data_IF_279158127782
#
_entry.id   IF_279158127782
#
_cell.length_a   1.000
_cell.length_b   1.000
_cell.length_c   1.000
_cell.angle_alpha   90.00
_cell.angle_beta   90.00
_cell.angle_gamma   90.00
#
_symmetry.space_group_name_H-M   'P 1'
#
loop_
_entity.id
_entity.type
_entity.pdbx_description
1 polymer ?
#
# COMPACT_ATOMS: atom_id res chain seq x y z
N UNK A 1 15.42 20.77 11.17
CA UNK A 1 17.00 20.20 10.71
C UNK A 1 16.62 18.75 10.71
N UNK A 2 16.16 17.84 11.56
CA UNK A 2 16.32 16.87 11.58
C UNK A 2 15.79 15.84 10.58
N UNK A 3 14.34 16.00 10.10
CA UNK A 3 13.32 15.23 9.51
C UNK A 3 14.35 16.20 7.60
N UNK A 4 15.07 16.96 7.62
CA UNK A 4 15.43 17.21 6.26
C UNK A 4 16.28 16.57 6.12
N UNK A 5 17.81 16.27 7.43
CA UNK A 5 18.33 15.16 7.08
C UNK A 5 18.05 13.90 7.08
N UNK A 6 16.53 13.35 7.67
CA UNK A 6 16.04 11.92 7.45
C UNK A 6 15.85 12.37 5.94
N UNK A 7 15.04 12.97 5.48
CA UNK A 7 14.69 13.12 3.82
C UNK A 7 15.62 12.53 3.04
N UNK A 8 17.05 13.71 3.24
CA UNK A 8 18.25 13.50 2.80
C UNK A 8 18.87 11.56 2.56
N UNK A 9 18.56 11.09 3.67
CA UNK A 9 19.27 9.80 4.47
C UNK A 9 18.57 8.74 3.65
N UNK A 10 17.25 8.92 3.84
CA UNK A 10 16.13 8.31 2.97
C UNK A 10 16.14 7.94 1.32
N UNK A 11 17.15 9.02 1.00
CA UNK A 11 17.06 9.28 -0.83
C UNK A 11 19.15 8.89 -1.06
N UNK A 12 19.43 7.93 0.28
CA UNK A 12 21.17 7.48 0.24
C UNK A 12 22.07 8.93 -0.20
N UNK A 13 21.39 9.96 -0.15
CA UNK A 13 22.32 11.40 -0.77
C UNK A 13 23.22 11.36 0.43
N UNK A 14 23.54 10.75 2.18
CA UNK A 14 24.39 11.56 2.74
C UNK A 14 25.14 10.47 3.49
N UNK A 15 25.65 8.99 1.86
CA UNK A 15 26.19 7.98 1.96
C UNK A 15 27.76 7.64 2.43
N UNK A 16 27.93 9.35 1.90
CA UNK A 16 29.92 9.82 1.62
C UNK A 16 29.79 10.40 3.13
N UNK A 17 29.14 10.75 3.64
CA UNK A 17 29.66 11.24 5.42
C UNK A 17 30.41 10.54 5.99
N UNK A 18 31.57 11.06 7.15
CA UNK A 18 31.86 10.37 7.71
C UNK A 18 31.16 9.40 8.54
N UNK A 19 32.20 8.39 9.29
CA UNK A 19 31.36 7.25 10.26
C UNK A 19 31.82 6.98 11.38
N UNK A 20 32.46 8.23 11.79
CA UNK A 20 32.78 8.86 13.05
C UNK A 20 32.64 10.06 13.27
N UNK A 21 31.75 10.40 14.77
CA UNK A 21 31.91 11.45 15.31
C UNK A 21 33.10 12.13 15.74
N UNK A 22 33.34 13.72 15.90
CA UNK A 22 34.03 14.26 16.43
C UNK A 22 33.97 15.21 17.52
N UNK A 23 34.78 16.21 18.05
CA UNK A 23 34.58 16.79 18.75
C UNK A 23 34.09 18.02 18.43
N UNK A 24 34.40 18.58 17.16
CA UNK A 24 33.33 19.60 16.30
C UNK A 24 31.56 19.61 15.96
N UNK A 25 31.01 17.90 16.65
CA UNK A 25 29.96 17.88 16.40
C UNK A 25 29.55 17.50 14.58
N UNK A 26 30.71 16.93 14.10
CA UNK A 26 30.24 16.82 12.68
C UNK A 26 29.30 15.66 12.54
N UNK A 27 28.49 15.58 11.97
CA UNK A 27 27.21 14.44 11.34
C UNK A 27 28.18 13.23 10.93
N UNK A 28 27.74 11.74 11.50
CA UNK A 28 28.29 10.69 10.91
C UNK A 28 27.40 9.95 10.57
N UNK A 29 27.64 8.57 9.87
CA UNK A 29 26.78 7.75 9.37
C UNK A 29 27.24 6.56 10.47
N UNK A 30 26.22 5.83 11.15
CA UNK A 30 26.66 4.82 12.26
C UNK A 30 26.27 3.61 11.73
N UNK A 31 27.42 3.08 11.33
CA UNK A 31 27.08 1.96 10.38
C UNK A 31 26.93 0.77 11.23
N UNK A 32 27.48 0.67 13.03
CA UNK A 32 26.96 -0.54 13.40
C UNK A 32 25.78 -0.35 14.02
N UNK A 33 24.81 0.62 13.93
CA UNK A 33 23.31 0.90 14.18
C UNK A 33 22.45 0.25 12.98
N UNK A 34 23.15 0.69 11.85
CA UNK A 34 22.31 0.50 10.33
C UNK A 34 22.84 -0.80 10.29
N UNK A 35 23.70 -2.09 11.20
CA UNK A 35 23.77 -3.01 10.74
C UNK A 35 22.75 -4.14 11.86
N UNK A 36 22.49 -2.99 12.85
CA UNK A 36 21.86 -3.56 14.14
C UNK A 36 20.03 -3.68 13.70
N UNK A 37 19.95 -2.62 13.81
CA UNK A 37 18.66 -2.23 12.88
C UNK A 37 18.22 -2.94 11.51
N UNK A 38 19.09 -3.07 10.83
CA UNK A 38 18.69 -3.86 9.47
C UNK A 38 18.47 -5.13 9.78
N UNK A 39 19.44 -6.49 10.70
CA UNK A 39 19.17 -7.20 11.74
C UNK A 39 17.55 -7.30 12.46
N UNK A 40 17.36 -6.47 12.84
CA UNK A 40 16.17 -6.06 13.89
C UNK A 40 15.12 -6.51 12.50
N UNK A 41 15.34 -5.55 11.98
CA UNK A 41 13.52 -5.65 10.71
C UNK A 41 13.39 -6.83 10.43
N UNK A 42 14.55 -7.87 9.90
CA UNK A 42 14.81 -8.79 9.22
C UNK A 42 14.08 -9.41 9.96
N UNK A 43 14.25 -9.55 11.58
CA UNK A 43 13.76 -10.69 12.84
C UNK A 43 12.45 -10.30 13.37
N UNK A 44 11.52 -9.48 12.42
CA UNK A 44 10.31 -8.59 12.72
C UNK A 44 9.38 -9.69 12.15
N UNK A 45 10.06 -9.88 10.98
CA UNK A 45 9.24 -11.29 10.18
C UNK A 45 8.01 -10.87 9.40
N UNK A 46 7.44 -9.13 9.30
CA UNK A 46 7.20 -8.61 8.52
C UNK A 46 6.88 -8.73 7.35
N UNK A 47 8.00 -8.61 7.00
CA UNK A 47 9.03 -9.21 5.40
C UNK A 47 8.24 -8.03 4.04
N UNK A 48 8.53 -8.32 3.05
CA UNK A 48 8.19 -7.64 1.85
C UNK A 48 6.45 -7.77 1.93
N UNK A 49 5.72 -6.98 2.81
CA UNK A 49 4.50 -6.75 2.91
C UNK A 49 3.32 -7.42 3.66
N UNK A 50 3.59 -8.88 3.07
CA UNK A 50 2.79 -9.87 3.26
C UNK A 50 4.15 -11.07 3.75
N UNK A 51 4.92 -10.87 4.94
CA UNK A 51 5.80 -11.65 5.75
C UNK A 51 6.80 -12.06 5.34
N UNK A 52 8.09 -12.69 5.83
CA UNK A 52 9.23 -12.62 5.39
C UNK A 52 10.49 -12.22 6.14
N UNK A 53 11.50 -12.31 5.44
CA UNK A 53 12.28 -11.31 5.96
C UNK A 53 12.63 -9.94 5.48
N UNK A 54 12.58 -9.48 4.29
CA UNK A 54 12.81 -8.51 3.37
C UNK A 54 11.79 -7.40 3.68
N UNK A 55 12.17 -7.05 5.54
CA UNK A 55 11.11 -5.17 5.72
C UNK A 55 11.72 -4.33 5.48
N UNK A 56 13.19 -4.76 5.33
CA UNK A 56 13.94 -3.37 4.58
C UNK A 56 15.07 -3.88 3.54
N UNK A 57 14.99 -2.77 2.29
CA UNK A 57 16.60 -3.46 1.61
C UNK A 57 17.91 -3.14 2.23
N UNK A 58 17.90 -1.92 3.18
CA UNK A 58 19.17 -1.64 3.71
C UNK A 58 18.82 -0.34 5.25
N UNK A 59 19.47 0.02 5.66
CA UNK A 59 19.22 1.28 6.40
C UNK A 59 20.79 1.96 6.52
N UNK A 60 19.91 3.52 6.60
CA UNK A 60 21.04 4.56 7.31
C UNK A 60 20.45 5.22 8.11
N UNK A 61 21.81 5.35 9.15
CA UNK A 61 21.41 5.69 10.51
C UNK A 61 22.20 6.78 10.59
N UNK A 62 22.06 8.48 11.04
CA UNK A 62 22.72 9.70 11.14
C UNK A 62 23.29 10.11 12.05
N UNK A 63 23.66 10.17 12.74
CA UNK A 63 24.08 10.89 14.31
C UNK A 63 24.02 12.78 13.92
N UNK A 64 23.49 13.55 14.70
CA UNK A 64 23.24 14.88 14.75
C UNK A 64 23.73 15.44 16.49
N UNK A 65 24.72 16.45 15.80
CA UNK A 65 24.68 17.40 16.83
C UNK A 65 23.65 17.75 17.39
N UNK A 66 23.39 18.18 18.96
CA UNK A 66 22.33 18.24 19.88
C UNK A 66 22.01 19.36 21.03
N UNK A 67 21.64 20.04 20.96
CA UNK A 67 21.10 20.83 22.33
C UNK A 67 21.23 20.20 23.53
N UNK A 68 21.70 20.15 24.91
CA UNK A 68 22.11 19.57 25.92
C UNK A 68 20.50 18.74 26.15
N UNK A 69 19.64 19.98 26.74
CA UNK A 69 18.03 19.52 26.86
C UNK A 69 17.40 18.86 25.49
N UNK A 70 17.94 18.76 24.43
CA UNK A 70 16.98 17.66 23.12
C UNK A 70 17.37 16.67 22.17
N UNK A 71 16.84 16.03 22.38
CA UNK A 71 16.72 14.57 21.67
C UNK A 71 16.22 14.27 20.39
N UNK A 72 16.06 15.00 18.94
CA UNK A 72 14.86 14.96 18.15
C UNK A 72 15.80 13.71 17.52
N UNK A 73 14.71 12.54 17.31
CA UNK A 73 14.62 11.56 16.43
C UNK A 73 13.49 11.28 15.61
N UNK A 74 14.21 11.14 14.32
CA UNK A 74 13.05 10.46 13.29
C UNK A 74 13.29 9.53 12.20
N UNK A 75 12.22 8.93 12.16
CA UNK A 75 12.78 7.72 11.19
C UNK A 75 11.51 7.77 10.04
N UNK A 76 12.13 7.45 9.29
CA UNK A 76 11.35 6.90 7.69
C UNK A 76 11.75 6.14 6.46
N UNK A 77 11.09 5.97 5.65
CA UNK A 77 11.54 5.47 4.46
C UNK A 77 11.82 5.59 2.76
N UNK A 78 12.32 5.35 1.93
CA UNK A 78 11.85 5.43 0.92
C UNK A 78 10.62 4.51 0.25
N UNK A 79 10.51 4.22 -0.44
CA UNK A 79 9.29 2.97 -0.83
C UNK A 79 9.39 2.28 -1.81
N UNK A 80 8.47 1.41 -2.23
CA UNK A 80 9.27 0.74 -3.67
C UNK A 80 9.41 1.52 -4.89
N UNK A 81 8.24 2.55 -4.76
CA UNK A 81 9.08 3.87 -6.06
C UNK A 81 10.05 4.82 -5.13
N UNK A 82 11.43 4.03 -5.20
CA UNK A 82 11.66 5.02 -4.73
C UNK A 82 13.13 5.51 -6.08
N UNK A 83 12.33 6.87 -5.78
CA UNK A 83 12.59 7.68 -6.93
C UNK A 83 13.24 9.12 -6.59
N UNK A 84 14.31 9.38 -7.16
CA UNK A 84 15.20 10.36 -6.74
C UNK A 84 16.59 10.82 -8.33
N UNK A 85 16.98 11.91 -8.35
CA UNK A 85 18.02 12.04 -9.72
C UNK A 85 18.62 13.13 -8.98
N UNK A 86 19.80 12.79 -9.28
CA UNK A 86 21.21 13.92 -9.09
C UNK A 86 20.89 14.58 -10.21
N UNK A 87 21.30 15.91 -10.23
CA UNK A 87 21.66 16.81 -11.21
C UNK A 87 22.67 17.66 -11.06
N UNK A 88 23.73 18.10 -11.80
CA UNK A 88 24.47 18.91 -11.58
C UNK A 88 24.74 19.88 -12.74
N UNK A 89 25.50 21.48 -12.78
CA UNK A 89 25.59 22.41 -13.91
C UNK A 89 26.92 22.98 -13.54
N UNK A 90 27.66 22.56 -14.51
CA UNK A 90 28.95 23.37 -14.40
C UNK A 90 29.55 24.00 -15.85
N UNK A 91 31.17 24.30 -16.09
CA UNK A 91 31.36 25.02 -17.06
C UNK A 91 31.20 23.83 -17.88
N UNK A 92 30.97 22.70 -17.98
CA UNK A 92 31.07 21.61 -19.41
C UNK A 92 29.64 21.27 -19.39
N UNK A 93 28.73 22.14 -18.87
CA UNK A 93 27.33 21.72 -19.37
C UNK A 93 26.60 21.26 -17.95
N UNK A 94 25.17 20.48 -18.50
CA UNK A 94 23.69 20.03 -17.87
C UNK A 94 24.58 18.78 -17.77
N UNK A 95 24.45 18.02 -16.60
CA UNK A 95 24.25 16.71 -16.16
C UNK A 95 23.30 15.86 -15.21
N UNK A 96 22.60 14.50 -15.79
CA UNK A 96 21.86 14.40 -14.58
C UNK A 96 22.74 12.71 -14.82
N UNK A 97 22.50 12.03 -13.43
CA UNK A 97 22.32 10.77 -12.73
C UNK A 97 21.70 9.87 -13.87
N UNK A 98 22.64 8.93 -14.49
CA UNK A 98 22.00 7.74 -15.04
C UNK A 98 21.71 6.75 -14.52
N UNK A 99 20.60 6.35 -14.55
CA UNK A 99 19.45 5.49 -14.00
C UNK A 99 19.70 3.98 -14.66
N UNK A 100 19.11 3.14 -14.56
CA UNK A 100 19.15 2.44 -14.98
C UNK A 100 17.89 2.00 -16.33
N UNK A 101 18.19 1.41 -17.50
CA UNK A 101 17.25 1.64 -18.62
C UNK A 101 17.14 0.10 -18.83
N UNK A 102 17.68 -0.78 -18.30
CA UNK A 102 17.23 -2.30 -18.87
C UNK A 102 17.31 -3.00 -17.23
N UNK A 103 15.72 -2.30 -16.85
CA UNK A 103 15.81 -3.35 -15.50
C UNK A 103 15.63 -5.10 -16.01
N UNK A 104 14.93 -5.31 -17.08
CA UNK A 104 15.03 -6.79 -17.15
C UNK A 104 16.08 -7.53 -16.56
N UNK A 105 16.98 -7.33 -17.21
CA UNK A 105 18.94 -7.80 -16.18
C UNK A 105 18.53 -8.66 -15.22
N UNK A 106 17.63 -7.83 -13.82
CA UNK A 106 17.52 -7.76 -12.46
C UNK A 106 16.30 -9.37 -12.42
N UNK A 107 15.75 -9.41 -13.48
CA UNK A 107 14.89 -10.80 -13.01
C UNK A 107 15.18 -12.00 -13.42
N UNK A 108 15.29 -12.53 -12.35
CA UNK A 108 15.47 -13.80 -12.06
C UNK A 108 15.00 -14.93 -12.52
N UNK A 109 15.47 -15.62 -13.53
CA UNK A 109 15.03 -17.52 -13.92
C UNK A 109 14.22 -17.93 -12.56
N UNK A 110 13.01 -17.46 -12.75
CA UNK A 110 12.02 -18.44 -11.49
C UNK A 110 11.51 -19.81 -12.70
N UNK A 111 11.40 -20.81 -11.84
CA UNK A 111 10.53 -21.77 -12.23
C UNK A 111 8.94 -21.52 -11.49
N UNK A 112 8.53 -21.32 -12.32
CA UNK A 112 6.93 -20.22 -12.02
C UNK A 112 6.52 -21.66 -11.04
N UNK A 113 6.67 -23.23 -11.66
CA UNK A 113 5.76 -24.29 -11.14
C UNK A 113 6.52 -24.52 -9.60
N UNK A 114 7.33 -24.00 -9.27
CA UNK A 114 8.00 -23.86 -7.95
C UNK A 114 7.06 -23.01 -6.64
N UNK A 115 6.65 -21.85 -7.24
CA UNK A 115 5.56 -20.84 -6.37
C UNK A 115 4.51 -21.58 -6.64
N UNK A 116 3.71 -22.01 -5.25
CA UNK A 116 2.96 -22.26 -4.64
C UNK A 116 1.06 -21.69 -5.56
N UNK A 117 0.77 -22.67 -6.20
CA UNK A 117 -0.50 -22.62 -7.31
C UNK A 117 -1.38 -22.71 -6.02
N UNK A 118 -1.84 -21.70 -4.98
CA UNK A 118 -2.80 -22.29 -3.97
C UNK A 118 -3.61 -21.17 -4.09
N UNK A 119 -3.74 -20.52 -4.98
CA UNK A 119 -4.27 -19.00 -5.44
C UNK A 119 -6.14 -19.49 -5.20
N UNK A 120 -6.59 -18.99 -4.87
CA UNK A 120 -8.11 -19.29 -4.38
C UNK A 120 -9.10 -18.15 -5.35
N UNK A 121 -9.34 -18.67 -6.49
CA UNK A 121 -10.50 -17.72 -7.36
C UNK A 121 -11.75 -17.23 -6.73
N UNK A 122 -11.67 -16.12 -6.79
CA UNK A 122 -12.69 -15.41 -6.19
C UNK A 122 -14.08 -14.10 -7.28
N UNK A 123 -15.16 -14.94 -7.70
CA UNK A 123 -16.25 -14.42 -8.78
C UNK A 123 -16.79 -13.38 -8.16
N UNK A 124 -16.19 -11.82 -8.51
CA UNK A 124 -16.79 -10.55 -8.15
C UNK A 124 -18.79 -10.24 -8.51
N UNK A 125 -18.71 -11.12 -9.90
CA UNK A 125 -19.74 -10.65 -10.32
C UNK A 125 -21.45 -11.42 -9.69
N UNK A 126 -21.02 -11.89 -8.66
CA UNK A 126 -22.38 -12.43 -7.49
C UNK A 126 -23.08 -11.24 -6.90
N UNK A 127 -23.72 -11.50 -6.31
CA UNK A 127 -24.58 -10.85 -5.08
C UNK A 127 -23.50 -11.39 -3.82
N UNK A 128 -23.28 -9.81 -3.67
CA UNK A 128 -22.31 -9.40 -2.34
C UNK A 128 -22.61 -10.78 -1.57
N UNK A 129 -23.43 -11.09 -1.27
CA UNK A 129 -23.65 -12.49 0.39
C UNK A 129 -23.26 -13.29 -0.50
N UNK A 130 -23.06 -13.89 -1.35
CA UNK A 130 -22.49 -15.42 -2.00
C UNK A 130 -20.88 -15.13 -1.26
N UNK A 131 -20.58 -13.86 -2.28
CA UNK A 131 -19.24 -13.59 -2.13
C UNK A 131 -18.74 -13.69 -0.49
N UNK A 132 -19.42 -12.68 0.22
CA UNK A 132 -19.14 -13.23 1.85
C UNK A 132 -19.00 -14.36 1.91
N UNK A 133 -20.16 -15.35 1.96
CA UNK A 133 -20.31 -17.05 2.38
C UNK A 133 -18.83 -17.55 1.73
N UNK A 134 -18.80 -17.24 0.14
CA UNK A 134 -17.45 -17.87 -0.11
C UNK A 134 -16.10 -17.55 0.84
N UNK A 135 -16.32 -16.19 0.91
CA UNK A 135 -14.73 -15.63 1.53
C UNK A 135 -14.87 -16.14 3.02
N UNK A 136 -16.03 -16.44 4.16
CA UNK A 136 -15.93 -16.89 5.11
C UNK A 136 -15.54 -18.57 4.95
N UNK A 137 -15.33 -19.26 4.53
CA UNK A 137 -15.03 -20.52 3.94
C UNK A 137 -13.12 -20.20 4.12
N UNK A 138 -13.03 -19.55 3.88
CA UNK A 138 -11.28 -18.92 4.25
C UNK A 138 -10.75 -18.37 5.48
N UNK A 139 -9.52 -18.70 5.82
CA UNK A 139 -8.67 -18.20 6.53
C UNK A 139 -7.66 -17.00 5.86
N UNK A 140 -7.47 -16.15 7.45
CA UNK A 140 -6.33 -14.94 6.61
C UNK A 140 -5.16 -15.76 6.27
N UNK A 141 -4.40 -14.95 5.16
CA UNK A 141 -3.54 -15.53 4.84
C UNK A 141 -3.41 -16.07 3.49
N UNK A 142 -4.94 -16.58 2.85
CA UNK A 142 -5.03 -17.40 2.00
C UNK A 142 -4.34 -16.37 0.34
N UNK A 143 -4.43 -16.70 -0.20
CA UNK A 143 -4.05 -16.16 -1.88
C UNK A 143 -5.45 -16.48 -2.79
N UNK A 144 -5.63 -14.73 -3.04
CA UNK A 144 -6.95 -14.89 -3.92
C UNK A 144 -6.29 -14.22 -5.48
N UNK A 145 -7.74 -14.56 -6.21
CA UNK A 145 -7.40 -14.08 -7.79
C UNK A 145 -8.70 -13.54 -7.94
N UNK A 146 -9.26 -12.12 -7.61
CA UNK A 146 -10.61 -11.58 -7.64
C UNK A 146 -10.63 -11.40 -9.49
N UNK A 147 -11.51 -11.90 -9.76
CA UNK A 147 -12.52 -12.17 -11.07
C UNK A 147 -13.65 -11.14 -10.82
N UNK A 148 -13.97 -9.85 -11.54
CA UNK A 148 -15.30 -8.88 -11.79
C UNK A 148 -15.07 -7.51 -11.95
N UNK A 149 -16.23 -7.25 -11.09
CA UNK A 149 -16.43 -5.49 -10.58
C UNK A 149 -15.60 -5.37 -9.19
N UNK A 150 -15.05 -3.98 -9.33
CA UNK A 150 -15.06 -3.44 -7.79
C UNK A 150 -15.08 -1.73 -8.24
N UNK A 151 -15.55 -1.28 -7.12
CA UNK A 151 -16.16 -0.22 -6.83
C UNK A 151 -14.74 0.59 -6.06
N UNK A 152 -14.06 1.84 -7.01
CA UNK A 152 -12.99 2.86 -6.20
C UNK A 152 -13.23 3.85 -5.68
N UNK A 153 -13.12 3.79 -4.60
CA UNK A 153 -13.32 5.00 -3.85
C UNK A 153 -12.07 4.89 -2.38
N UNK A 154 -11.68 6.53 -2.30
CA UNK A 154 -10.21 6.50 -1.44
C UNK A 154 -11.05 8.05 -0.73
N UNK A 155 -10.00 8.99 0.01
CA UNK A 155 -9.80 10.04 1.14
C UNK A 155 -11.14 10.63 1.02
N UNK A 156 -11.60 11.72 -0.22
CA UNK A 156 -12.37 12.11 -0.43
C UNK A 156 -14.14 11.87 -0.96
N UNK A 157 -14.16 11.00 -1.43
CA UNK A 157 -15.21 10.21 -1.71
C UNK A 157 -15.58 9.29 -0.20
N UNK A 158 -14.97 8.82 0.37
CA UNK A 158 -15.49 8.50 1.60
C UNK A 158 -15.66 9.51 2.38
N UNK A 159 -15.33 10.90 2.42
CA UNK A 159 -15.88 12.02 3.38
C UNK A 159 -17.17 12.23 2.58
N UNK A 160 -17.24 12.21 1.35
CA UNK A 160 -18.59 12.79 0.47
C UNK A 160 -19.62 11.84 1.18
N UNK A 161 -19.27 10.44 1.21
CA UNK A 161 -20.53 9.84 1.37
C UNK A 161 -20.82 9.21 3.00
N UNK A 162 -19.45 9.45 3.94
CA UNK A 162 -20.03 9.95 4.96
C UNK A 162 -20.78 11.26 5.26
N UNK A 163 -20.76 12.23 4.85
CA UNK A 163 -21.16 13.42 5.05
C UNK A 163 -22.88 13.06 4.24
N UNK A 164 -22.89 12.56 3.48
CA UNK A 164 -24.36 12.20 2.86
C UNK A 164 -25.28 11.08 3.88
N UNK A 165 -24.43 9.81 4.68
CA UNK A 165 -25.28 9.44 5.40
C UNK A 165 -25.06 10.15 6.79
N UNK A 166 -24.34 10.50 7.40
CA UNK A 166 -24.75 11.98 8.58
C UNK A 166 -25.75 12.37 8.47
N UNK A 167 -26.09 13.29 7.07
CA UNK A 167 -27.61 13.92 6.68
C UNK A 167 -28.73 12.57 6.56
N UNK A 168 -28.30 11.64 7.22
CA UNK A 168 -29.39 10.25 7.13
C UNK A 168 -29.68 9.80 5.57
N UNK A 169 -29.26 10.34 4.27
CA UNK A 169 -29.36 10.01 3.04
C UNK A 169 -28.58 8.35 2.92
N UNK A 170 -29.22 7.23 2.43
CA UNK A 170 -28.82 5.96 2.57
C UNK A 170 -27.35 5.75 1.46
N UNK A 171 -26.47 4.70 2.02
CA UNK A 171 -25.45 4.56 1.09
C UNK A 171 -25.55 4.14 -0.51
N UNK A 172 -25.14 4.44 -1.42
CA UNK A 172 -25.38 4.22 -2.88
C UNK A 172 -25.23 2.74 -3.26
N UNK A 173 -26.12 2.07 -3.93
CA UNK A 173 -26.22 0.35 -4.20
C UNK A 173 -24.77 0.72 -4.91
N UNK A 174 -24.42 0.61 -5.33
CA UNK A 174 -22.99 0.65 -6.41
C UNK A 174 -22.05 -0.05 -4.85
N UNK A 175 -22.07 1.33 -3.83
CA UNK A 175 -21.47 1.06 -2.60
C UNK A 175 -21.36 -0.30 -1.81
N UNK A 176 -22.80 -0.70 -1.54
CA UNK A 176 -23.17 -1.70 -0.95
C UNK A 176 -23.34 -2.81 -1.77
N UNK A 177 -23.14 -3.47 -2.92
CA UNK A 177 -23.65 -4.59 -3.84
C UNK A 177 -21.76 -5.24 -4.41
N UNK A 178 -20.79 -3.86 -4.20
CA UNK A 178 -19.33 -4.39 -4.69
C UNK A 178 -18.44 -3.88 -3.30
N UNK A 179 -17.09 -4.62 -4.04
CA UNK A 179 -16.33 -4.84 -2.92
C UNK A 179 -15.25 -3.49 -3.54
N UNK A 180 -14.86 -2.54 -2.19
CA UNK A 180 -14.31 -1.30 -2.27
C UNK A 180 -12.94 -1.42 -2.47
N UNK A 181 -12.20 -0.85 -4.03
CA UNK A 181 -11.14 -0.40 -3.89
C UNK A 181 -10.13 0.76 -3.51
N UNK A 182 -9.90 1.06 -2.69
CA UNK A 182 -9.07 2.20 -2.21
C UNK A 182 -7.66 2.29 -3.16
N UNK A 183 -8.05 2.90 -4.14
CA UNK A 183 -7.18 3.10 -5.03
C UNK A 183 -7.82 4.85 -5.83
N UNK A 184 -6.57 5.13 -6.63
CA UNK A 184 -6.98 6.61 -7.46
C UNK A 184 -5.96 6.22 -8.64
N UNK A 185 -6.54 6.66 -10.04
CA UNK A 185 -5.77 6.35 -10.95
C UNK A 185 -4.80 7.19 -11.54
N UNK A 186 -3.74 6.68 -12.30
CA UNK A 186 -2.92 8.08 -13.32
C UNK A 186 -3.41 8.14 -14.73
N UNK A 187 -3.05 9.11 -15.23
CA UNK A 187 -3.73 9.45 -16.60
C UNK A 187 -3.62 8.19 -17.52
N UNK A 188 -4.46 8.05 -18.09
CA UNK A 188 -4.38 6.93 -19.10
C UNK A 188 -4.20 6.91 -20.39
N UNK A 189 -2.74 6.05 -20.68
CA UNK A 189 -1.78 6.50 -21.73
C UNK A 189 -2.49 5.82 -23.43
N UNK A 190 -2.89 6.83 -24.58
CA UNK A 190 -3.49 6.60 -25.40
C UNK A 190 -3.10 5.08 -26.52
N UNK A 191 -4.19 4.33 -26.43
CA UNK A 191 -4.61 2.96 -26.61
C UNK A 191 -4.77 1.81 -25.14
N UNK A 192 -4.66 2.36 -23.95
CA UNK A 192 -4.60 1.62 -22.85
C UNK A 192 -5.69 1.49 -22.01
N UNK A 193 -5.91 0.52 -21.72
CA UNK A 193 -7.84 0.71 -21.00
C UNK A 193 -7.74 1.24 -19.96
N UNK A 194 -6.19 1.81 -18.95
CA UNK A 194 -6.52 2.80 -18.20
C UNK A 194 -4.47 2.85 -17.54
N UNK A 195 -4.33 3.91 -16.76
CA UNK A 195 -2.78 4.99 -16.21
C UNK A 195 -2.81 3.59 -14.95
N UNK A 196 -1.12 3.60 -14.65
CA UNK A 196 -0.98 2.78 -13.56
C UNK A 196 -1.85 2.90 -12.52
N UNK A 197 -2.40 2.05 -11.57
CA UNK A 197 -3.72 2.01 -10.84
C UNK A 197 -3.53 1.13 -9.82
N UNK A 198 -2.04 1.14 -8.53
CA UNK A 198 -2.23 0.34 -7.57
C UNK A 198 -3.03 0.92 -6.39
N UNK A 199 -2.95 0.20 -5.39
CA UNK A 199 -3.83 0.56 -3.87
C UNK A 199 -3.26 1.68 -3.36
N UNK A 200 -4.07 2.74 -2.72
CA UNK A 200 -3.49 2.95 -1.66
C UNK A 200 -3.66 2.67 -0.14
N UNK A 201 -3.50 3.20 0.83
CA UNK A 201 -3.21 3.04 2.59
C UNK A 201 -4.23 2.48 2.79
N UNK A 202 -5.15 1.34 2.90
CA UNK A 202 -5.93 1.28 3.72
C UNK A 202 -6.77 1.87 5.35
N UNK A 203 -5.30 2.17 6.15
CA UNK A 203 -5.54 2.58 7.15
C UNK A 203 -6.28 3.86 7.40
N UNK A 204 -6.15 4.89 6.18
CA UNK A 204 -6.68 6.02 6.34
C UNK A 204 -8.11 6.39 6.22
N UNK A 205 -8.78 4.68 5.91
CA UNK A 205 -10.51 4.98 5.61
C UNK A 205 -11.05 3.86 6.97
N UNK A 206 -9.43 3.62 8.01
CA UNK A 206 -9.96 3.25 9.27
C UNK A 206 -11.73 3.54 10.16
N UNK A 207 -11.14 4.73 10.14
CA UNK A 207 -12.60 5.87 10.54
C UNK A 207 -13.74 5.45 10.02
N UNK A 208 -14.02 5.40 8.58
CA UNK A 208 -15.12 5.13 8.08
C UNK A 208 -15.94 4.09 8.13
N UNK A 209 -15.39 2.64 8.16
CA UNK A 209 -15.14 1.19 8.34
C UNK A 209 -16.91 0.95 8.85
N UNK A 210 -16.48 1.47 10.55
CA UNK A 210 -17.70 0.68 11.13
C UNK A 210 -19.15 1.30 10.93
N UNK A 211 -19.13 2.69 10.70
CA UNK A 211 -20.62 3.65 9.74
C UNK A 211 -20.88 2.77 8.48
N UNK A 212 -19.96 2.50 7.65
CA UNK A 212 -20.85 2.33 5.96
C UNK A 212 -21.09 0.49 6.38
N UNK A 213 -20.24 -0.05 7.28
CA UNK A 213 -21.37 -1.46 7.64
C UNK A 213 -21.96 -1.79 7.97
N UNK A 214 -22.64 -0.68 8.87
CA UNK A 214 -23.74 -0.87 9.94
C UNK A 214 -24.90 -0.23 8.56
N UNK A 215 -24.68 0.70 7.97
CA UNK A 215 -25.23 0.91 6.77
C UNK A 215 -25.22 -0.04 5.70
N UNK A 216 -24.73 -1.43 5.54
CA UNK A 216 -24.66 -2.25 4.73
C UNK A 216 -24.00 -2.42 3.33
N UNK A 217 -22.69 -0.96 3.51
CA UNK A 217 -21.49 -0.62 2.61
C UNK A 217 -20.86 -1.44 3.01
N UNK A 218 -19.23 -1.07 1.87
CA UNK A 218 -18.10 -1.48 2.31
C UNK A 218 -17.70 -3.00 3.32
N UNK A 219 -18.57 -4.01 2.89
CA UNK A 219 -18.52 -5.43 3.22
C UNK A 219 -17.10 -5.58 2.97
N UNK A 220 -16.57 -5.58 1.41
CA UNK A 220 -15.11 -5.94 1.43
C UNK A 220 -14.44 -4.95 0.95
N UNK A 221 -13.49 -4.93 0.94
CA UNK A 221 -12.89 -3.99 1.27
C UNK A 221 -11.30 -4.45 0.52
N UNK A 222 -10.59 -3.64 -0.26
CA UNK A 222 -8.91 -3.98 -0.99
C UNK A 222 -8.50 -2.54 -1.16
N UNK A 223 -7.13 -3.04 -0.62
CA UNK A 223 -6.28 -1.73 -0.47
C UNK A 223 -5.02 -2.28 -0.01
N UNK A 224 -4.00 -1.62 0.48
CA UNK A 224 -2.31 -1.81 0.86
C UNK A 224 -2.30 -1.80 2.51
N UNK A 225 -1.82 -2.27 3.53
CA UNK A 225 -0.92 -1.80 4.33
C UNK A 225 -1.85 -2.71 5.50
N UNK A 226 -1.59 -2.98 6.98
CA UNK A 226 -1.94 -3.09 8.12
C UNK A 226 -3.48 -2.12 7.92
N UNK A 227 -4.30 -2.61 9.33
CA UNK A 227 -4.95 -2.00 9.20
C UNK A 227 -5.37 -2.24 11.09
N UNK A 228 -6.48 -0.62 11.58
CA UNK A 228 -6.14 -0.63 13.14
C UNK A 228 -7.22 -1.80 13.28
N UNK A 229 -7.34 -1.97 15.32
CA UNK A 229 -8.03 -3.23 16.05
C UNK A 229 -9.24 -2.44 15.55
N UNK A 230 -10.03 -1.32 15.31
CA UNK A 230 -11.19 -0.79 14.83
C UNK A 230 -11.98 -1.60 13.73
N UNK A 231 -11.03 -1.73 12.76
CA UNK A 231 -11.67 -2.63 11.61
C UNK A 231 -11.58 -4.18 11.46
N UNK A 232 -10.84 -4.57 12.67
CA UNK A 232 -11.32 -6.25 13.08
C UNK A 232 -11.89 -6.06 13.32
N UNK A 233 -12.60 -5.51 14.60
CA UNK A 233 -13.94 -5.92 15.55
C UNK A 233 -15.17 -5.14 14.43
N UNK A 234 -14.87 -3.90 13.36
CA UNK A 234 -16.25 -3.79 12.87
C UNK A 234 -17.05 -4.95 11.75
N UNK A 235 -15.29 -5.35 11.08
CA UNK A 235 -15.79 -6.94 10.01
C UNK A 235 -16.24 -8.46 10.85
N UNK A 236 -16.00 -8.45 12.10
CA UNK A 236 -16.33 -9.10 13.49
C UNK A 236 -18.13 -9.40 13.44
N UNK A 237 -18.12 -7.74 13.73
CA UNK A 237 -19.84 -7.45 13.62
C UNK A 237 -20.33 -7.00 12.69
N UNK A 238 -19.73 -7.22 11.41
CA UNK A 238 -20.76 -6.62 10.47
C UNK A 238 -20.49 -7.85 9.13
N UNK A 239 -20.03 -9.01 9.44
CA UNK A 239 -19.64 -9.65 8.79
C UNK A 239 -18.70 -9.73 7.45
N UNK A 240 -17.97 -8.73 7.81
CA UNK A 240 -16.88 -7.70 7.01
C UNK A 240 -15.68 -8.55 6.38
N UNK A 241 -15.22 -8.07 5.56
CA UNK A 241 -13.37 -8.87 4.99
C UNK A 241 -12.90 -7.33 4.34
N UNK A 242 -11.22 -7.48 4.57
CA UNK A 242 -10.42 -6.63 4.02
C UNK A 242 -9.06 -7.81 3.75
N UNK A 243 -9.30 -7.29 2.46
CA UNK A 243 -8.49 -8.18 0.98
C UNK A 243 -7.21 -6.85 0.74
N UNK A 244 -5.94 -7.55 0.98
CA UNK A 244 -5.03 -7.15 0.50
C UNK A 244 -4.30 -7.03 -0.52
N UNK A 245 -4.03 -6.16 -1.22
CA UNK A 245 -3.49 -6.42 -2.75
C UNK A 245 -1.66 -5.80 -2.85
N UNK A 246 -1.26 -6.45 -3.46
CA UNK A 246 0.53 -5.85 -3.28
C UNK A 246 0.43 -4.21 -3.83
N UNK A 247 1.16 -3.39 -2.99
CA UNK A 247 1.62 -2.18 -3.11
C UNK A 247 3.01 -1.67 -3.66
N UNK A 248 2.54 -1.35 -4.53
CA UNK A 248 3.53 -0.71 -5.73
C UNK A 248 3.65 -1.06 -6.90
N UNK A 249 3.21 -1.93 -7.69
CA UNK A 249 3.30 -2.67 -9.10
C UNK A 249 2.18 -2.43 -9.67
N UNK A 250 1.61 -0.89 -9.55
CA UNK A 250 0.63 -0.12 -10.13
C UNK A 250 0.40 -0.27 -11.61
N UNK A 251 1.36 -0.46 -13.05
CA UNK A 251 1.61 -0.50 -13.95
C UNK A 251 1.36 -1.45 -14.08
N UNK A 252 1.82 -2.99 -13.31
CA UNK A 252 1.45 -4.04 -13.92
C UNK A 252 0.42 -4.85 -13.77
N UNK A 253 -0.03 -4.13 -12.46
CA UNK A 253 -1.88 -3.79 -12.38
C UNK A 253 -2.90 -3.56 -13.18
N UNK A 254 -2.34 -2.38 -14.04
CA UNK A 254 -3.22 -1.52 -15.06
C UNK A 254 -3.18 -2.37 -16.22
N UNK A 255 -1.70 -3.23 -16.61
CA UNK A 255 -1.65 -3.49 -17.54
C UNK A 255 -2.47 -5.22 -17.93
N UNK A 256 -2.31 -5.76 -16.75
CA UNK A 256 -2.90 -7.37 -16.74
C UNK A 256 -4.02 -7.78 -16.06
N UNK A 257 -4.20 -6.68 -15.27
CA UNK A 257 -5.49 -6.97 -14.25
C UNK A 257 -6.95 -6.32 -14.45
N UNK A 258 -6.54 -5.03 -15.11
CA UNK A 258 -7.80 -4.07 -14.97
C UNK A 258 -7.93 -3.84 -16.53
N UNK A 259 -9.35 -3.91 -16.68
CA UNK A 259 -9.33 -4.65 -18.36
C UNK A 259 -10.28 -3.17 -19.23
N UNK A 260 -11.44 -2.43 -17.93
CA UNK A 260 -12.22 -1.33 -17.97
C UNK A 260 -12.83 -0.22 -17.16
N UNK A 261 -12.98 0.68 -16.90
CA UNK A 261 -12.44 1.93 -16.17
C UNK A 261 -13.19 3.05 -16.54
N UNK A 262 -14.41 3.09 -15.39
CA UNK A 262 -15.47 4.20 -15.72
C UNK A 262 -15.12 5.23 -14.50
N UNK A 263 -15.64 6.24 -14.73
CA UNK A 263 -15.87 7.16 -13.38
C UNK A 263 -17.40 7.25 -13.54
N UNK A 264 -17.91 6.86 -12.28
CA UNK A 264 -19.15 6.62 -12.14
C UNK A 264 -19.99 7.57 -11.04
N UNK A 265 -19.01 8.36 -10.34
CA UNK A 265 -19.48 9.52 -9.39
C UNK A 265 -18.32 10.38 -8.90
N UNK A 266 -18.65 11.83 -9.12
CA UNK A 266 -17.72 13.08 -8.32
C UNK A 266 -16.81 13.30 -9.16
N UNK A 267 -16.79 13.15 -10.67
CA UNK A 267 -15.56 13.35 -11.51
C UNK A 267 -14.76 14.63 -11.51
N UNK A 268 -15.33 15.54 -10.82
CA UNK A 268 -14.87 16.34 -10.42
C UNK A 268 -13.78 16.70 -9.32
N UNK A 269 -13.71 15.66 -8.42
CA UNK A 269 -12.26 15.19 -7.46
C UNK A 269 -11.08 14.39 -8.47
N UNK A 270 -11.59 14.63 -9.76
CA UNK A 270 -10.37 13.58 -10.68
C UNK A 270 -9.96 12.25 -10.01
N UNK A 271 -8.57 12.11 -9.99
CA UNK A 271 -7.76 10.85 -9.10
C UNK A 271 -9.31 9.87 -8.10
N UNK A 272 -9.72 10.82 -7.40
CA UNK A 272 -10.50 10.67 -5.94
C UNK A 272 -11.72 10.40 -6.52
N UNK A 273 -12.67 10.87 -7.57
CA UNK A 273 -13.34 10.14 -7.91
C UNK A 273 -14.04 8.74 -7.55
N UNK A 274 -15.03 8.33 -7.82
CA UNK A 274 -15.75 7.17 -7.42
C UNK A 274 -15.73 6.64 -9.02
N UNK A 275 -15.18 5.44 -9.00
CA UNK A 275 -14.72 4.96 -10.05
C UNK A 275 -15.92 3.20 -10.19
N UNK A 276 -15.72 2.82 -11.44
CA UNK A 276 -16.26 1.29 -11.46
C UNK A 276 -15.12 0.99 -12.78
N UNK A 277 -14.73 -0.52 -11.73
CA UNK A 277 -13.75 -1.18 -12.68
C UNK A 277 -13.85 -2.62 -12.77
N UNK A 278 -13.61 -2.86 -14.22
CA UNK A 278 -13.57 -4.61 -14.42
C UNK A 278 -11.72 -5.14 -14.00
N UNK A 279 -11.81 -6.18 -13.04
CA UNK A 279 -10.75 -6.75 -13.02
C UNK A 279 -10.61 -8.22 -13.47
N UNK A 280 -9.52 -9.01 -13.39
CA UNK A 280 -9.52 -9.89 -13.59
C UNK A 280 -7.81 -10.59 -13.75
N UNK A 281 -8.08 -11.42 -12.99
CA UNK A 281 -6.78 -12.29 -12.26
C UNK A 281 -6.29 -11.56 -11.01
N UNK A 282 -7.15 -10.71 -10.79
CA UNK A 282 -6.91 -9.47 -9.42
C UNK A 282 -6.07 -9.91 -8.27
N UNK A 283 -4.22 -9.83 -8.17
CA UNK A 283 -4.08 -10.56 -6.68
C UNK A 283 -4.32 -9.76 -5.07
N UNK A 284 -4.74 -10.56 -4.74
CA UNK A 284 -5.19 -10.13 -3.13
C UNK A 284 -4.50 -11.17 -2.00
N UNK A 285 -4.63 -10.93 -0.96
CA UNK A 285 -4.93 -11.78 0.22
C UNK A 285 -5.43 -11.62 1.35
N UNK A 286 -6.60 -12.73 1.72
CA UNK A 286 -7.22 -12.40 3.16
C UNK A 286 -6.21 -12.23 3.84
N UNK A 287 -7.11 -10.22 4.33
CA UNK A 287 -5.91 -9.98 5.52
C UNK A 287 -6.93 -9.80 6.60
N UNK A 288 -8.14 -9.41 6.66
CA UNK A 288 -8.65 -9.81 7.64
C UNK A 288 -10.43 -10.04 7.40
N UNK A 289 -10.92 -11.42 8.37
CA UNK A 289 -11.99 -12.23 8.25
C UNK A 289 -12.95 -11.82 9.19
N UNK A 290 -14.50 -12.25 8.66
CA UNK A 290 -15.54 -12.04 9.78
C UNK A 290 -15.60 -12.41 10.81
N UNK A 291 -14.51 -13.18 11.30
CA UNK A 291 -14.56 -14.09 12.57
C UNK A 291 -13.72 -13.26 13.59
N UNK A 292 -12.78 -12.11 12.99
CA UNK A 292 -12.08 -11.11 14.22
C UNK A 292 -10.65 -11.75 13.60
N UNK A 293 -9.89 -12.38 12.79
CA UNK A 293 -8.49 -12.90 12.60
C UNK A 293 -7.75 -12.01 11.69
N UNK A 294 -6.68 -11.60 12.05
CA UNK A 294 -5.89 -10.79 11.18
C UNK A 294 -4.47 -11.26 10.82
N UNK A 295 -4.11 -11.03 9.45
CA UNK A 295 -2.68 -11.61 9.24
C UNK A 295 -1.61 -11.06 9.87
N UNK A 296 -1.88 -9.79 10.47
CA UNK A 296 -0.76 -9.08 11.06
C UNK A 296 -0.21 -9.04 11.81
N UNK A 297 -1.73 -9.69 13.21
CA UNK A 297 -1.80 -9.67 14.74
C UNK A 297 -0.10 -10.46 15.48
N UNK A 298 0.03 -11.40 14.54
CA UNK A 298 0.94 -12.01 15.28
C UNK A 298 2.99 -11.41 14.45
N UNK A 299 2.59 -10.04 14.05
CA UNK A 299 3.82 -10.09 13.15
C UNK A 299 3.99 -8.57 13.58
N UNK A 300 3.09 -8.28 14.19
CA UNK A 300 3.37 -6.26 14.96
C UNK A 300 2.65 -6.44 15.91
N UNK A 301 3.55 -7.12 17.17
CA UNK A 301 3.44 -7.07 18.54
C UNK A 301 4.87 -6.20 19.11
#
# INVERSE_FOLDING_TARGET
>A
MNLKTLKLATCHYLDSIPKKGNYKGLAFRDIKMEKSILKMTQDLKIGAQFGGKYFCHDVRVIRLPRHGASLPISIGVSCGADRQIIGKINKNGMFLEKLEKNPSKYLPRINLKKLTKKEKIINLNKPIKETIIELSKLKVKTRLLLNGTLIVARDIAHSKLKEELDKGKPLPNYFKENPIYYAGPAKTPNGYSTGSFGPTTAGRMDSYVEQFQKAGGSLIMLAKGNRSLLVKQSCKKYSGFYLGSIGGPGAELARRNITDVKCIEYPELGMEAIWEITVKDFPAFLVIDNKGNDFYENLIT
#
